data_IF_350601505188
#
_entry.id   IF_350601505188
#
_cell.length_a   1.000
_cell.length_b   1.000
_cell.length_c   1.000
_cell.angle_alpha   90.00
_cell.angle_beta   90.00
_cell.angle_gamma   90.00
#
_symmetry.space_group_name_H-M   'P 1'
#
loop_
_entity.id
_entity.type
_entity.pdbx_description
1 polymer ?
#
# COMPACT_ATOMS: atom_id res chain seq x y z
N UNK A 1 -12.31 -10.52 22.36
CA UNK A 1 -11.21 -11.57 21.41
C UNK A 1 -9.74 -11.27 21.04
N UNK A 2 -8.96 -11.92 21.01
CA UNK A 2 -7.69 -11.58 20.70
C UNK A 2 -7.41 -12.09 19.17
N UNK A 3 -6.74 -10.40 18.74
CA UNK A 3 -6.43 -10.32 17.04
C UNK A 3 -4.82 -11.31 16.92
N UNK A 4 -3.87 -10.62 17.63
CA UNK A 4 -2.75 -11.73 17.83
C UNK A 4 -2.56 -13.13 17.81
N UNK A 5 -2.16 -13.73 17.06
CA UNK A 5 -2.26 -15.24 16.72
C UNK A 5 -3.30 -16.13 16.73
N UNK A 6 -4.34 -14.86 16.25
CA UNK A 6 -5.77 -15.79 16.16
C UNK A 6 -5.70 -15.82 14.09
N UNK A 7 -6.85 -16.47 14.23
CA UNK A 7 -7.40 -17.13 12.59
C UNK A 7 -7.73 -16.02 12.36
N UNK A 8 -8.01 -14.34 12.83
CA UNK A 8 -8.14 -13.22 12.02
C UNK A 8 -7.13 -13.02 11.30
N UNK A 9 -6.42 -12.64 12.90
CA UNK A 9 -4.89 -12.31 11.67
C UNK A 9 -3.92 -13.12 10.24
N UNK A 10 -4.55 -14.53 10.57
CA UNK A 10 -3.95 -15.42 9.94
C UNK A 10 -4.98 -15.26 8.38
N UNK A 11 -6.11 -14.77 8.63
CA UNK A 11 -6.95 -14.72 7.40
C UNK A 11 -6.59 -13.27 6.23
N UNK A 12 -6.20 -12.16 7.48
CA UNK A 12 -5.97 -10.96 7.07
C UNK A 12 -4.30 -10.78 6.37
N UNK A 13 -3.35 -11.43 6.66
CA UNK A 13 -2.25 -12.22 6.56
C UNK A 13 -2.58 -12.55 5.31
N UNK A 14 -3.23 -13.63 4.78
CA UNK A 14 -3.56 -14.41 3.76
C UNK A 14 -4.05 -13.92 2.68
N UNK A 15 -5.27 -12.76 3.37
CA UNK A 15 -5.77 -12.08 2.03
C UNK A 15 -4.65 -10.93 1.52
N UNK A 16 -3.60 -10.59 2.38
CA UNK A 16 -2.46 -9.63 1.77
C UNK A 16 -0.95 -10.46 0.93
N UNK A 17 -1.13 -11.65 1.21
CA UNK A 17 0.12 -12.58 0.63
C UNK A 17 -0.53 -13.07 -0.97
N UNK A 18 -2.12 -13.29 -0.97
CA UNK A 18 -2.90 -13.55 -1.74
C UNK A 18 -2.79 -12.49 -2.91
N UNK A 19 -2.86 -11.52 -2.56
CA UNK A 19 -3.61 -10.08 -3.44
C UNK A 19 -2.79 -9.29 -3.46
N UNK A 20 -1.99 -8.27 -2.23
CA UNK A 20 -1.32 -7.26 -2.59
C UNK A 20 0.47 -7.51 -3.26
N UNK A 21 0.44 -9.14 -2.48
CA UNK A 21 2.28 -9.60 -2.84
C UNK A 21 2.45 -9.76 -4.31
N UNK A 22 1.10 -10.07 -4.99
CA UNK A 22 1.17 -10.56 -5.92
C UNK A 22 0.81 -9.53 -7.36
N UNK A 23 0.63 -8.34 -6.97
CA UNK A 23 0.21 -7.19 -7.77
C UNK A 23 1.45 -5.91 -7.29
N UNK A 24 2.16 -6.31 -5.86
CA UNK A 24 3.80 -5.58 -5.71
C UNK A 24 4.74 -6.11 -6.62
N UNK A 25 4.44 -7.55 -6.73
CA UNK A 25 5.72 -8.37 -7.72
C UNK A 25 5.41 -8.41 -8.97
N UNK A 26 4.07 -7.81 -9.13
CA UNK A 26 3.93 -8.32 -10.74
C UNK A 26 4.51 -6.43 -11.43
N UNK A 27 3.84 -5.47 -10.55
CA UNK A 27 4.79 -3.90 -10.79
C UNK A 27 6.42 -3.71 -10.34
N UNK A 28 7.14 -4.51 -9.58
CA UNK A 28 8.53 -4.34 -9.43
C UNK A 28 8.74 -5.19 -11.01
N UNK A 29 9.00 -6.42 -10.79
CA UNK A 29 8.88 -6.82 -12.28
C UNK A 29 8.86 -6.08 -13.66
N UNK A 30 8.18 -5.40 -13.63
CA UNK A 30 7.45 -4.75 -14.92
C UNK A 30 8.48 -3.53 -14.71
N UNK A 31 8.89 -2.69 -13.29
CA UNK A 31 9.54 -1.70 -13.60
C UNK A 31 11.15 -2.12 -13.77
N UNK A 32 11.70 -3.73 -13.78
CA UNK A 32 12.58 -4.15 -13.78
C UNK A 32 12.68 -4.34 -15.29
N UNK A 33 11.86 -4.34 -16.63
CA UNK A 33 11.94 -4.39 -17.79
C UNK A 33 11.11 -5.98 -17.89
N UNK A 34 11.33 -6.56 -16.78
CA UNK A 34 10.83 -8.24 -17.07
C UNK A 34 8.95 -8.58 -16.73
N UNK A 35 8.86 -8.87 -18.14
CA UNK A 35 8.12 -8.96 -19.26
C UNK A 35 7.35 -10.40 -18.81
N UNK A 36 7.51 -11.21 -17.36
CA UNK A 36 7.34 -12.14 -17.20
C UNK A 36 5.87 -12.91 -16.68
N UNK A 37 5.40 -12.00 -16.82
CA UNK A 37 3.70 -11.94 -16.35
C UNK A 37 3.18 -11.75 -18.20
N UNK A 38 2.42 -12.19 -18.39
CA UNK A 38 1.24 -12.14 -19.44
C UNK A 38 -0.18 -11.50 -19.18
N UNK A 39 0.43 -10.32 -18.18
CA UNK A 39 -0.73 -9.40 -17.40
C UNK A 39 -1.56 -8.61 -18.73
N UNK A 40 -2.36 -8.92 -19.10
CA UNK A 40 -3.55 -8.03 -19.94
C UNK A 40 -3.55 -6.47 -19.26
N UNK A 41 -3.51 -6.34 -18.16
CA UNK A 41 -3.85 -5.64 -17.49
C UNK A 41 -2.80 -3.94 -17.86
N UNK A 42 -3.02 -3.15 -17.73
CA UNK A 42 -2.31 -1.95 -17.89
C UNK A 42 -1.88 -1.50 -16.15
N UNK A 43 -0.66 -0.58 -16.26
CA UNK A 43 0.31 -0.30 -15.13
C UNK A 43 -0.67 0.40 -14.16
N UNK A 44 -1.33 1.32 -14.38
CA UNK A 44 -2.41 2.29 -13.79
C UNK A 44 -3.47 0.99 -13.36
N UNK A 45 -3.86 -0.16 -13.84
CA UNK A 45 -5.22 -0.90 -13.58
C UNK A 45 -4.68 -1.95 -12.12
N UNK A 46 -3.64 -2.13 -12.52
CA UNK A 46 -2.68 -2.94 -11.31
C UNK A 46 -2.61 -2.27 -10.20
N UNK A 47 -2.20 -1.13 -9.94
CA UNK A 47 -1.84 -0.46 -9.14
C UNK A 47 -3.40 0.34 -8.69
N UNK A 48 -4.26 1.01 -9.03
CA UNK A 48 -5.72 1.05 -8.78
C UNK A 48 -6.28 -0.56 -8.12
N UNK A 49 -5.75 -2.10 -8.56
CA UNK A 49 -6.15 -2.91 -7.81
C UNK A 49 -5.61 -3.01 -6.55
N UNK A 50 -4.32 -2.77 -6.19
CA UNK A 50 -3.35 -3.03 -5.24
C UNK A 50 -4.22 -1.91 -3.96
N UNK A 51 -3.88 -0.77 -4.61
CA UNK A 51 -4.85 0.20 -3.63
C UNK A 51 -6.22 -0.26 -3.03
N UNK A 52 -6.63 -0.85 -3.50
CA UNK A 52 -7.83 -0.98 -3.66
C UNK A 52 -8.32 -2.76 -2.40
N UNK A 53 -7.33 -3.33 -3.08
CA UNK A 53 -6.81 -4.19 -1.80
C UNK A 53 -6.56 -3.74 -0.31
N UNK A 54 -5.21 -2.61 -0.31
CA UNK A 54 -4.54 -2.11 0.65
C UNK A 54 -6.01 -1.89 1.59
N UNK A 55 -6.63 -1.10 0.75
CA UNK A 55 -8.42 0.05 1.41
C UNK A 55 -9.24 -1.39 2.01
N UNK A 56 -9.04 -2.12 1.68
CA UNK A 56 -10.21 -3.34 1.97
C UNK A 56 -9.51 -3.65 3.59
N UNK A 57 -8.64 -3.92 3.48
CA UNK A 57 -7.71 -4.81 4.61
C UNK A 57 -7.79 -3.27 5.67
N UNK A 58 -7.55 -2.46 5.42
CA UNK A 58 -7.40 -1.12 6.19
C UNK A 58 -9.04 -0.89 6.89
N UNK A 59 -9.76 -0.73 6.25
CA UNK A 59 -11.05 -0.17 6.05
C UNK A 59 -12.07 -1.38 7.20
N UNK A 60 -11.86 -2.80 6.97
CA UNK A 60 -12.46 -4.31 7.48
C UNK A 60 -12.36 -3.98 8.92
N UNK A 61 -10.14 -3.55 9.47
CA UNK A 61 -9.48 -3.59 10.55
C UNK A 61 -10.39 -2.85 11.32
N UNK A 62 -10.13 -1.28 10.89
CA UNK A 62 -11.13 -0.36 11.52
C UNK A 62 -12.15 -0.74 11.87
N UNK A 63 -13.50 -0.94 10.65
CA UNK A 63 -14.73 -1.41 11.35
C UNK A 63 -14.60 -2.36 12.64
N UNK A 64 -13.62 -3.34 12.62
CA UNK A 64 -13.65 -4.39 13.14
C UNK A 64 -12.51 -4.26 14.40
N UNK A 65 -11.74 -3.68 14.87
CA UNK A 65 -11.30 -2.84 15.84
C UNK A 65 -11.94 -3.29 17.27
N UNK A 66 -13.02 -2.14 17.68
CA UNK A 66 -13.92 -2.30 18.82
C UNK A 66 -13.82 -3.79 18.97
N UNK A 67 -14.03 -4.89 18.68
CA UNK A 67 -14.44 -6.14 18.91
C UNK A 67 -12.90 -7.15 19.61
N UNK A 68 -11.36 -6.71 19.46
CA UNK A 68 -10.46 -7.22 20.04
C UNK A 68 -10.05 -6.20 21.14
N UNK A 69 -9.76 -7.31 22.31
CA UNK A 69 -9.19 -6.74 23.53
C UNK A 69 -7.73 -6.35 23.30
N UNK A 70 -6.67 -6.28 22.43
CA UNK A 70 -5.20 -6.00 22.08
C UNK A 70 -5.65 -5.42 21.41
N UNK A 71 -6.70 -4.09 21.12
CA UNK A 71 -6.17 -3.18 20.62
C UNK A 71 -5.46 -2.30 20.01
N UNK A 72 -3.82 -2.02 20.71
CA UNK A 72 -2.73 -1.76 20.31
C UNK A 72 -2.46 -2.45 19.26
N UNK A 73 -2.04 -3.99 19.81
CA UNK A 73 -1.31 -4.62 18.49
C UNK A 73 -2.35 -4.57 17.19
N UNK A 74 -3.74 -4.22 17.23
CA UNK A 74 -4.18 -4.15 15.75
C UNK A 74 -4.03 -3.23 15.08
N UNK A 75 -3.79 -1.67 16.33
CA UNK A 75 -3.29 0.02 15.98
C UNK A 75 -1.56 -0.19 14.87
N UNK A 76 -1.25 -1.57 15.68
CA UNK A 76 0.02 -1.34 15.34
C UNK A 76 0.19 -2.02 13.77
N UNK A 77 -0.71 -3.15 13.90
CA UNK A 77 -0.55 -3.81 12.37
C UNK A 77 -1.21 -3.13 11.12
N UNK A 78 -2.34 -2.40 11.55
CA UNK A 78 -2.62 -1.14 10.87
C UNK A 78 -1.64 -0.27 10.12
N UNK A 79 -0.71 0.49 11.05
CA UNK A 79 -0.06 1.37 10.55
C UNK A 79 0.82 0.56 10.18
N UNK A 80 1.81 -0.50 10.43
CA UNK A 80 2.61 -1.40 9.30
C UNK A 80 1.93 -1.22 8.01
N UNK A 81 0.55 -1.97 7.82
CA UNK A 81 -0.05 -1.75 6.25
C UNK A 81 0.29 -0.77 5.74
N UNK A 82 -0.40 0.39 6.80
CA UNK A 82 -0.02 1.95 5.68
C UNK A 82 1.00 2.23 5.15
N UNK A 83 2.28 1.72 6.23
CA UNK A 83 3.83 2.07 6.23
C UNK A 83 4.57 1.16 4.70
N UNK A 84 4.04 0.02 4.57
CA UNK A 84 4.59 -0.99 3.54
C UNK A 84 3.58 0.18 2.46
N UNK A 85 2.46 0.05 2.56
CA UNK A 85 1.67 0.75 1.14
C UNK A 85 2.10 2.01 0.69
N UNK A 86 2.54 3.07 1.42
CA UNK A 86 3.03 4.49 1.19
C UNK A 86 4.44 3.96 0.95
N UNK A 87 5.47 3.26 1.34
CA UNK A 87 6.42 2.67 0.64
C UNK A 87 6.61 2.29 -0.91
N UNK A 88 5.45 1.23 -0.82
CA UNK A 88 5.44 0.55 -2.54
C UNK A 88 4.61 1.67 -3.19
N UNK A 89 3.54 2.47 -3.10
CA UNK A 89 3.11 3.50 -4.15
C UNK A 89 3.94 4.30 -4.23
N UNK A 90 5.29 4.92 -3.25
CA UNK A 90 6.35 6.09 -3.81
C UNK A 90 7.20 5.71 -4.87
N UNK A 91 7.61 4.49 -4.66
CA UNK A 91 8.31 3.53 -5.45
C UNK A 91 7.51 3.59 -7.15
N UNK A 92 6.14 3.00 -6.79
CA UNK A 92 5.17 3.28 -8.15
C UNK A 92 5.38 4.45 -8.93
N UNK A 93 5.13 5.61 -8.22
CA UNK A 93 4.91 7.00 -8.81
C UNK A 93 6.22 7.38 -9.42
N UNK A 94 7.57 6.93 -8.71
CA UNK A 94 8.68 7.16 -9.34
C UNK A 94 8.97 6.31 -10.71
N UNK A 95 8.63 5.07 -10.58
CA UNK A 95 8.86 4.51 -12.00
C UNK A 95 7.79 4.14 -12.68
N UNK A 96 6.90 4.49 -12.90
CA UNK A 96 6.00 4.45 -13.70
C UNK A 96 5.39 5.82 -13.86
N UNK A 97 5.58 6.92 -14.64
CA UNK A 97 4.95 8.18 -14.89
C UNK A 97 3.59 8.82 -15.79
N UNK A 98 2.84 7.60 -15.60
CA UNK A 98 1.47 7.41 -16.04
C UNK A 98 0.69 6.97 -15.12
N UNK A 99 1.26 6.22 -13.75
CA UNK A 99 0.72 6.26 -12.59
C UNK A 99 0.85 7.15 -11.31
N UNK A 100 1.60 8.65 -11.71
CA UNK A 100 2.14 9.59 -10.75
C UNK A 100 0.68 10.15 -10.39
N UNK A 101 -0.13 10.90 -10.86
CA UNK A 101 -1.45 10.93 -10.60
C UNK A 101 -2.48 9.88 -9.33
N UNK A 102 -2.72 8.71 -9.36
CA UNK A 102 -3.25 8.23 -9.19
C UNK A 102 -2.50 7.48 -7.35
N UNK A 103 -1.11 7.71 -7.89
CA UNK A 103 -0.33 6.92 -6.75
C UNK A 103 -0.57 8.12 -5.79
N UNK A 104 -0.21 9.56 -6.30
CA UNK A 104 -0.06 10.63 -5.62
C UNK A 104 -1.80 10.89 -4.49
N UNK A 105 -2.75 10.29 -5.41
CA UNK A 105 -4.02 10.80 -4.69
C UNK A 105 -4.25 10.06 -3.57
N UNK A 106 -4.03 8.95 -3.69
CA UNK A 106 -3.78 7.76 -2.52
C UNK A 106 -3.14 7.81 -1.43
N UNK A 107 -1.58 8.26 -1.87
CA UNK A 107 -0.69 9.12 -0.94
C UNK A 107 -1.48 9.97 0.04
N UNK A 108 -2.28 11.08 -0.04
CA UNK A 108 -2.43 12.20 0.38
C UNK A 108 -4.03 11.59 1.24
N UNK A 109 -4.44 10.45 1.35
CA UNK A 109 -5.40 9.69 1.98
C UNK A 109 -4.51 9.17 3.37
N UNK A 110 -3.33 8.95 3.12
CA UNK A 110 -2.27 8.79 4.36
C UNK A 110 -1.68 9.97 4.70
N UNK A 111 -1.92 11.46 4.29
CA UNK A 111 -1.13 12.69 4.18
C UNK A 111 -0.05 12.98 3.92
N UNK A 112 0.09 12.17 3.32
CA UNK A 112 1.81 11.87 2.37
C UNK A 112 1.40 13.10 0.79
N UNK A 113 2.53 13.87 0.68
CA UNK A 113 2.09 14.94 -0.39
C UNK A 113 3.20 15.09 -1.12
N UNK A 114 3.94 13.68 -2.27
CA UNK A 114 4.36 13.84 -3.25
C UNK A 114 4.76 15.22 -3.76
N UNK A 115 5.57 15.83 -3.56
CA UNK A 115 6.20 16.78 -5.00
C UNK A 115 6.57 15.92 -6.51
N UNK A 116 6.29 17.11 -7.27
CA UNK A 116 6.57 16.34 -8.67
C UNK A 116 8.58 17.58 -8.74
N UNK A 117 9.01 17.09 -7.63
CA UNK A 117 10.64 17.48 -7.85
C UNK A 117 11.39 16.62 -8.47
N UNK A 118 11.71 16.50 -9.72
CA UNK A 118 12.90 16.28 -10.59
C UNK A 118 13.44 17.36 -9.92
N UNK A 119 14.33 16.69 -8.92
CA UNK A 119 15.34 16.87 -8.54
C UNK A 119 15.94 18.12 -7.82
N UNK A 120 15.32 18.63 -6.19
CA UNK A 120 16.34 19.40 -5.53
C UNK A 120 15.16 19.09 -3.90
N UNK A 121 15.90 18.55 -3.10
CA UNK A 121 15.67 18.48 -2.03
C UNK A 121 15.96 19.68 -1.07
N UNK A 122 14.86 20.74 -1.00
CA UNK A 122 14.91 21.86 -0.17
C UNK A 122 13.92 20.88 1.38
N UNK A 123 14.97 21.36 1.96
CA UNK A 123 15.03 20.91 3.63
C UNK A 123 14.34 22.93 4.23
N UNK A 124 12.86 23.11 3.87
CA UNK A 124 12.93 24.31 4.85
C UNK A 124 12.79 23.77 6.25
N UNK A 125 14.01 24.14 7.33
CA UNK A 125 13.96 23.80 8.59
C UNK A 125 12.98 25.07 8.68
N UNK A 126 12.01 25.45 9.86
CA UNK A 126 11.53 26.51 10.46
C UNK A 126 12.15 27.24 11.33
N UNK A 127 12.57 28.44 11.14
CA UNK A 127 13.22 29.37 11.94
C UNK A 127 12.01 29.34 13.55
#
# INVERSE_FOLDING_TARGET
>A
MKFEDSLFEERYNGYWNNTVVPLDTALRHISLGLNLFKNRASIPQLILAYQQNVSNILSNLDRQSYLFDDKIYVQNYMKNTVEQAVEDLTFYYKSFPESQEICSKYLKNFGIELSNVTSEITLTASK
#
